data_IF_051059873137
#
_entry.id   IF_051059873137
#
_cell.length_a   1.000
_cell.length_b   1.000
_cell.length_c   1.000
_cell.angle_alpha   90.00
_cell.angle_beta   90.00
_cell.angle_gamma   90.00
#
_symmetry.space_group_name_H-M   'P 1'
#
loop_
_entity.id
_entity.type
_entity.pdbx_description
1 polymer ?
#
# COMPACT_ATOMS: atom_id res chain seq x y z
N UNK A 1 23.53 -30.38 18.44
CA UNK A 1 23.70 -29.77 16.98
C UNK A 1 22.43 -29.16 16.84
N UNK A 2 22.32 -27.76 16.83
CA UNK A 2 21.66 -26.99 17.05
C UNK A 2 21.41 -26.90 14.93
N UNK A 3 19.59 -27.04 14.73
CA UNK A 3 19.32 -26.11 12.94
C UNK A 3 18.39 -25.11 13.71
N UNK A 4 18.84 -23.77 14.10
CA UNK A 4 18.15 -22.56 14.14
C UNK A 4 17.75 -22.27 12.66
N UNK A 5 16.02 -22.88 12.79
CA UNK A 5 15.06 -22.97 11.87
C UNK A 5 14.43 -21.66 11.45
N UNK A 6 15.38 -20.29 10.81
CA UNK A 6 15.20 -19.31 10.77
C UNK A 6 13.71 -19.17 10.15
N UNK A 7 12.58 -18.50 10.94
CA UNK A 7 11.67 -19.00 10.31
C UNK A 7 11.76 -17.70 8.89
N UNK A 8 11.63 -18.36 8.05
CA UNK A 8 11.49 -17.29 6.79
C UNK A 8 10.07 -16.95 6.53
N UNK A 9 9.89 -15.76 7.47
CA UNK A 9 8.92 -14.86 7.40
C UNK A 9 9.04 -14.47 5.38
N UNK A 10 8.36 -15.61 5.16
CA UNK A 10 7.61 -14.78 3.52
C UNK A 10 6.77 -13.57 4.16
N UNK A 11 6.66 -12.69 3.42
CA UNK A 11 6.37 -11.44 4.31
C UNK A 11 4.98 -11.46 3.19
N UNK A 12 4.21 -12.04 3.89
CA UNK A 12 2.67 -12.44 2.89
C UNK A 12 2.33 -11.03 2.79
N UNK A 13 2.06 -10.85 1.60
CA UNK A 13 1.49 -9.41 1.13
C UNK A 13 -0.28 -9.31 1.93
N UNK A 14 -0.21 -7.99 2.48
CA UNK A 14 -1.26 -7.51 3.44
C UNK A 14 -2.91 -7.68 2.36
N UNK A 15 -3.38 -8.26 2.37
CA UNK A 15 -4.87 -8.30 1.58
C UNK A 15 -5.62 -7.67 2.03
N UNK A 16 -6.27 -5.68 1.31
CA UNK A 16 -7.40 -5.30 2.13
C UNK A 16 -8.84 -5.98 1.17
N UNK A 17 -9.80 -6.01 1.85
CA UNK A 17 -10.90 -7.17 1.04
C UNK A 17 -11.90 -5.90 1.55
N UNK A 18 -13.08 -5.10 0.89
CA UNK A 18 -14.48 -4.31 1.08
C UNK A 18 -15.71 -4.58 -0.09
N UNK A 19 -16.74 -4.00 0.06
CA UNK A 19 -17.07 -3.56 -0.59
C UNK A 19 -17.46 -2.66 -1.03
N UNK A 20 -17.89 -2.14 -2.66
CA UNK A 20 -18.57 -1.09 -2.91
C UNK A 20 -19.79 -0.86 -2.83
N UNK A 21 -20.00 0.22 -2.09
CA UNK A 21 -21.39 0.53 -1.65
C UNK A 21 -22.12 1.96 -3.16
N UNK A 22 -21.15 1.88 -3.85
CA UNK A 22 -21.56 2.71 -4.86
C UNK A 22 -20.82 2.39 -6.15
N UNK A 23 -21.29 2.53 -7.17
CA UNK A 23 -20.46 2.94 -8.54
C UNK A 23 -19.02 3.36 -8.18
N UNK A 24 -17.77 3.35 -8.81
CA UNK A 24 -16.76 4.13 -8.89
C UNK A 24 -16.38 3.65 -10.40
N UNK A 25 -16.04 4.92 -10.87
CA UNK A 25 -15.45 5.05 -12.22
C UNK A 25 -13.70 4.93 -12.10
N UNK A 26 -13.63 4.36 -13.36
CA UNK A 26 -11.88 4.74 -13.75
C UNK A 26 -11.46 5.84 -13.52
N UNK A 27 -10.46 5.67 -12.57
CA UNK A 27 -9.13 6.86 -12.16
C UNK A 27 -9.72 7.35 -10.63
N UNK A 28 -11.01 6.95 -10.28
CA UNK A 28 -11.25 7.44 -8.74
C UNK A 28 -10.51 6.64 -8.12
N UNK A 29 -10.57 7.53 -6.38
CA UNK A 29 -9.71 7.31 -5.33
C UNK A 29 -10.89 6.77 -4.24
N UNK A 30 -10.53 5.45 -3.72
CA UNK A 30 -10.96 4.83 -2.99
C UNK A 30 -9.65 5.16 -1.95
N UNK A 31 -10.78 5.73 -0.54
CA UNK A 31 -9.59 6.05 0.94
C UNK A 31 -10.19 5.46 2.10
N UNK A 32 -9.00 4.49 2.30
CA UNK A 32 -9.33 3.53 3.29
C UNK A 32 -8.08 3.61 4.18
N UNK A 33 -9.29 4.23 5.60
CA UNK A 33 -8.34 4.72 6.77
C UNK A 33 -7.47 3.22 7.46
N UNK A 34 -6.67 3.16 7.30
CA UNK A 34 -6.13 1.40 8.67
C UNK A 34 -5.47 2.28 9.74
N UNK A 35 -6.03 1.50 10.69
CA UNK A 35 -5.54 2.13 11.86
C UNK A 35 -4.02 0.88 12.33
N UNK A 36 -3.45 0.99 13.42
CA UNK A 36 -2.15 0.25 13.21
C UNK A 36 -1.06 0.22 12.41
N UNK A 37 -1.03 1.04 11.17
CA UNK A 37 0.35 0.66 10.49
C UNK A 37 1.25 1.89 10.93
N UNK A 38 2.26 1.49 11.21
CA UNK A 38 3.47 2.06 11.06
C UNK A 38 4.45 2.71 10.07
N UNK A 39 4.04 2.25 9.00
CA UNK A 39 4.82 2.20 8.18
C UNK A 39 5.30 3.70 7.43
N UNK A 40 5.90 4.18 6.69
CA UNK A 40 6.11 5.22 5.86
C UNK A 40 5.48 5.42 4.74
N UNK A 41 4.98 7.24 4.51
CA UNK A 41 4.04 7.26 3.21
C UNK A 41 4.95 5.82 1.73
N UNK A 42 4.48 5.48 0.94
CA UNK A 42 4.72 4.38 -0.41
C UNK A 42 3.55 4.40 -0.92
N UNK A 43 4.28 4.52 -2.43
CA UNK A 43 3.46 4.47 -3.72
C UNK A 43 3.53 2.94 -4.18
N UNK A 44 2.46 2.34 -4.71
CA UNK A 44 2.40 0.82 -5.29
C UNK A 44 2.10 1.86 -6.80
N UNK A 45 2.56 1.38 -7.96
CA UNK A 45 2.81 1.67 -8.85
C UNK A 45 2.02 0.43 -9.80
N UNK A 46 1.80 -0.75 -8.85
CA UNK A 46 1.22 -2.08 -9.21
C UNK A 46 0.70 -2.78 -8.15
N UNK A 47 -0.79 -3.12 -8.28
CA UNK A 47 -1.26 -3.66 -7.50
C UNK A 47 -2.17 -4.97 -8.22
N UNK A 48 -1.96 -5.84 -7.14
CA UNK A 48 -2.98 -6.87 -7.37
C UNK A 48 -4.15 -7.06 -6.75
N UNK A 49 -5.10 -7.21 -7.46
CA UNK A 49 -6.53 -6.72 -7.25
C UNK A 49 -7.53 -7.59 -7.76
N UNK A 50 -8.55 -7.94 -6.59
CA UNK A 50 -9.96 -8.75 -7.74
C UNK A 50 -11.01 -8.28 -7.40
N UNK A 51 -11.97 -7.89 -8.21
CA UNK A 51 -11.93 -8.34 -9.86
C UNK A 51 -10.28 -7.90 -10.20
N UNK A 52 -9.94 -8.39 -11.07
CA UNK A 52 -8.21 -8.34 -12.17
C UNK A 52 -9.11 -7.71 -12.64
N UNK A 53 -7.90 -5.84 -12.67
CA UNK A 53 -7.80 -4.46 -12.81
C UNK A 53 -8.79 -3.55 -12.35
N UNK A 54 -9.58 -4.03 -11.32
CA UNK A 54 -10.03 -3.08 -10.41
C UNK A 54 -9.04 -1.85 -9.75
N UNK A 55 -7.93 -2.55 -9.13
CA UNK A 55 -6.81 -1.22 -8.76
C UNK A 55 -5.94 -1.46 -9.64
N UNK A 56 -5.26 0.04 -10.19
CA UNK A 56 -4.13 -0.06 -11.21
C UNK A 56 -3.20 0.37 -10.33
N UNK A 57 -3.57 1.31 -9.16
CA UNK A 57 -2.15 1.64 -8.41
C UNK A 57 -2.30 2.06 -6.86
N UNK A 58 -1.77 2.11 -5.60
CA UNK A 58 -2.11 2.55 -4.49
C UNK A 58 -0.81 3.56 -4.46
N UNK A 59 -1.26 3.61 -3.01
CA UNK A 59 -0.22 4.19 -1.92
C UNK A 59 -0.87 4.25 -0.09
N UNK A 60 0.06 4.47 0.26
CA UNK A 60 0.15 4.36 2.12
C UNK A 60 0.42 6.18 2.01
N UNK A 61 -0.49 6.79 2.76
CA UNK A 61 -0.10 8.56 3.34
C UNK A 61 -0.37 8.33 4.94
N UNK A 62 1.37 7.90 5.15
CA UNK A 62 1.56 7.71 6.81
C UNK A 62 0.67 9.30 7.38
N UNK A 63 1.01 10.56 7.05
CA UNK A 63 0.18 11.81 7.43
C UNK A 63 -1.20 11.64 8.06
N UNK A 64 -2.25 10.97 6.88
CA UNK A 64 -3.02 10.85 6.92
C UNK A 64 -3.83 9.39 7.23
N UNK A 65 -2.73 8.60 7.73
CA UNK A 65 -3.15 7.03 8.06
C UNK A 65 -4.22 6.39 6.87
N UNK A 66 -3.90 6.58 6.04
CA UNK A 66 -5.10 6.08 4.63
C UNK A 66 -4.39 5.59 3.75
N UNK A 67 -4.99 4.28 3.31
CA UNK A 67 -4.46 3.88 1.88
C UNK A 67 -5.28 4.05 0.62
N UNK A 68 -4.58 4.73 -0.05
CA UNK A 68 -5.62 4.89 -1.31
C UNK A 68 -5.57 4.52 -2.31
N UNK A 69 -6.56 4.01 -3.09
CA UNK A 69 -6.33 3.11 -3.97
C UNK A 69 -6.73 3.74 -5.25
N UNK A 70 -6.34 4.08 -6.36
CA UNK A 70 -6.80 4.35 -7.51
C UNK A 70 -7.45 3.17 -8.88
N UNK A 71 -8.70 3.18 -8.68
CA UNK A 71 -9.46 2.70 -9.63
C UNK A 71 -9.33 2.33 -10.81
N UNK A 72 -9.31 1.21 -11.62
CA UNK A 72 -8.64 0.74 -13.15
C UNK A 72 -9.22 0.85 -13.95
N UNK A 73 -10.64 0.19 -14.05
CA UNK A 73 -12.04 -0.15 -14.62
C UNK A 73 -13.34 0.14 -13.66
N UNK A 74 -14.31 0.82 -14.38
CA UNK A 74 -15.65 1.19 -13.74
C UNK A 74 -16.12 -0.04 -13.09
N UNK A 75 -16.09 0.16 -11.76
CA UNK A 75 -16.08 -0.95 -10.31
C UNK A 75 -18.25 -0.84 -10.01
N UNK A 76 -19.38 -1.49 -10.24
CA UNK A 76 -20.61 -1.56 -10.06
C UNK A 76 -20.99 -1.69 -8.56
N UNK A 77 -21.77 -0.71 -8.12
CA UNK A 77 -21.89 -1.10 -6.26
C UNK A 77 -22.08 -2.45 -6.18
N UNK A 78 -21.85 -2.42 -5.04
CA UNK A 78 -21.90 -3.95 -3.98
C UNK A 78 -20.86 -5.24 -4.80
N UNK A 79 -20.07 -4.41 -5.03
CA UNK A 79 -19.27 -5.58 -5.69
C UNK A 79 -18.16 -5.55 -4.52
N UNK A 80 -17.86 -6.85 -4.24
CA UNK A 80 -16.62 -7.04 -3.19
C UNK A 80 -15.08 -7.12 -4.02
N UNK A 81 -14.13 -5.90 -3.58
CA UNK A 81 -13.03 -5.59 -3.43
C UNK A 81 -11.85 -6.42 -2.94
N UNK A 82 -10.87 -6.65 -3.57
CA UNK A 82 -9.75 -6.79 -2.76
C UNK A 82 -8.17 -6.18 -3.22
N UNK A 83 -7.51 -5.75 -3.02
CA UNK A 83 -6.18 -5.50 -3.46
C UNK A 83 -5.01 -6.05 -2.18
N UNK A 84 -4.27 -6.83 -3.01
CA UNK A 84 -2.83 -6.89 -2.59
C UNK A 84 -1.91 -6.00 -2.62
N UNK A 85 -1.42 -5.90 -0.98
CA UNK A 85 -0.12 -5.03 -0.52
C UNK A 85 1.17 -5.67 -0.86
N UNK A 86 2.22 -4.69 -1.36
CA UNK A 86 3.17 -5.05 -1.71
C UNK A 86 3.72 -5.43 0.09
N UNK A 87 4.48 -6.35 0.18
CA UNK A 87 5.26 -6.94 1.75
C UNK A 87 5.75 -5.47 2.22
N UNK A 88 6.56 -4.70 1.78
CA UNK A 88 6.70 -3.15 2.28
C UNK A 88 5.57 -2.84 2.83
N UNK A 89 4.75 -2.52 2.87
CA UNK A 89 3.47 -1.83 3.52
C UNK A 89 3.21 -2.09 5.06
N UNK A 90 3.84 -3.38 5.21
CA UNK A 90 3.74 -3.69 7.07
C UNK A 90 5.30 -3.95 7.45
N UNK A 91 6.08 -3.28 6.80
CA UNK A 91 7.41 -3.17 7.05
C UNK A 91 7.53 -2.12 8.33
N UNK A 92 8.51 -2.14 9.55
CA UNK A 92 8.33 -0.73 10.53
C UNK A 92 9.64 -0.45 9.63
N UNK A 93 9.92 1.05 9.42
CA UNK A 93 10.78 1.48 8.65
C UNK A 93 11.85 1.28 9.37
N UNK A 94 13.07 0.87 9.23
CA UNK A 94 14.27 0.62 9.45
C UNK A 94 14.94 2.05 10.19
N UNK A 95 15.00 2.02 11.68
CA UNK A 95 15.57 2.94 12.14
C UNK A 95 16.79 3.39 11.56
N UNK A 96 16.86 4.53 10.71
CA UNK A 96 18.24 5.00 9.56
C UNK A 96 17.63 5.02 8.57
N UNK A 97 17.32 5.00 7.78
CA UNK A 97 16.51 5.14 6.46
C UNK A 97 16.34 7.11 6.30
N UNK A 98 17.18 7.91 7.15
CA UNK A 98 17.25 9.94 6.46
C UNK A 98 18.40 9.52 5.54
N UNK A 99 17.66 9.19 4.15
CA UNK A 99 18.31 9.70 3.00
C UNK A 99 18.70 11.19 2.74
N UNK A 100 19.79 11.97 3.14
CA UNK A 100 20.34 13.03 3.63
C UNK A 100 19.56 14.30 3.08
N UNK A 101 19.53 15.39 4.16
CA UNK A 101 18.86 16.54 3.83
C UNK A 101 19.74 17.12 2.57
N UNK A 102 19.17 17.90 1.71
CA UNK A 102 19.70 18.85 0.90
C UNK A 102 21.11 19.68 1.56
N UNK A 103 21.88 19.19 1.09
CA UNK A 103 23.54 20.14 1.03
C UNK A 103 22.68 21.13 0.11
N UNK A 104 23.25 22.64 0.59
CA UNK A 104 22.77 23.89 -0.26
C UNK A 104 23.82 23.97 -1.36
N UNK A 105 23.29 24.62 -1.90
CA UNK A 105 24.45 24.98 -3.19
C UNK A 105 25.12 25.85 -2.53
N UNK A 106 26.33 26.21 -2.41
CA UNK A 106 26.85 27.30 -2.46
C UNK A 106 28.37 26.76 -1.22
N UNK A 107 29.82 27.17 -2.27
CA UNK A 107 30.70 28.14 -2.08
C UNK A 107 31.79 27.88 -3.11
N UNK A 108 32.62 28.35 -3.76
CA UNK A 108 33.76 28.76 -4.26
C UNK A 108 34.10 28.98 -5.71
#
# INVERSE_FOLDING_TARGET
VGADEADGAMSEGLTVTFMSETELDEGDIVRLTLSGVTCDTVDFPFLSSYPPGSFVAGGWRKEESALLLTVGTLIPPETTLSATLPPTFNQPTPPGGGVGGAGPPGQG
#
